data_IF_835832453370
#
_entry.id   IF_835832453370
#
_cell.length_a   1.000
_cell.length_b   1.000
_cell.length_c   1.000
_cell.angle_alpha   90.00
_cell.angle_beta   90.00
_cell.angle_gamma   90.00
#
_symmetry.space_group_name_H-M   'P 1'
#
loop_
_entity.id
_entity.type
_entity.pdbx_description
1 polymer ?
#
# COMPACT_ATOMS: atom_id res chain seq x y z
N UNK A 1 -6.18 -13.11 16.20
CA UNK A 1 -6.46 -12.87 14.78
C UNK A 1 -5.79 -11.86 14.60
N UNK A 2 -5.06 -11.47 13.71
CA UNK A 2 -3.74 -10.47 13.75
C UNK A 2 -4.70 -8.98 12.89
N UNK A 3 -4.61 -7.82 13.11
CA UNK A 3 -5.30 -6.62 12.49
C UNK A 3 -4.86 -6.68 10.96
N UNK A 4 -5.67 -6.15 9.88
CA UNK A 4 -5.45 -6.12 8.77
C UNK A 4 -3.89 -5.06 9.09
N UNK A 5 -3.88 -4.30 10.38
CA UNK A 5 -2.76 -3.36 10.24
C UNK A 5 -1.49 -3.65 11.11
N UNK A 6 -1.77 -4.83 11.87
CA UNK A 6 -0.56 -5.75 12.31
C UNK A 6 0.47 -6.50 11.16
N UNK A 7 -0.93 -7.08 10.35
CA UNK A 7 0.04 -7.56 8.97
C UNK A 7 1.15 -6.36 8.33
N UNK A 8 -0.01 -5.19 7.83
CA UNK A 8 1.07 -3.90 7.13
C UNK A 8 1.84 -3.87 8.09
N UNK A 9 1.83 -3.70 9.13
CA UNK A 9 3.31 -3.24 10.03
C UNK A 9 4.29 -4.36 9.77
N UNK A 10 3.88 -5.55 10.30
CA UNK A 10 4.73 -6.75 10.15
C UNK A 10 5.56 -6.58 8.57
N UNK A 11 4.67 -6.52 7.63
CA UNK A 11 5.40 -6.78 6.27
C UNK A 11 6.00 -5.85 5.84
N UNK A 12 5.86 -4.17 5.97
CA UNK A 12 7.17 -3.21 6.47
C UNK A 12 8.37 -3.58 7.23
N UNK A 13 8.46 -4.29 8.65
CA UNK A 13 9.41 -4.53 9.60
C UNK A 13 10.20 -5.58 8.73
N UNK A 14 9.59 -6.47 7.47
CA UNK A 14 10.10 -7.58 6.56
C UNK A 14 10.64 -6.65 5.85
N UNK A 15 10.52 -6.08 4.68
CA UNK A 15 10.86 -5.41 4.22
C UNK A 15 12.00 -4.41 4.35
N UNK A 16 12.25 -3.64 5.43
CA UNK A 16 12.92 -2.85 5.87
C UNK A 16 14.56 -3.61 6.78
N UNK A 17 14.17 -5.23 7.05
CA UNK A 17 15.20 -6.01 7.07
C UNK A 17 15.80 -6.61 5.69
N UNK A 18 15.43 -6.48 4.91
CA UNK A 18 15.72 -7.39 3.73
C UNK A 18 16.32 -6.52 2.69
N UNK A 19 16.43 -4.90 2.99
CA UNK A 19 16.91 -3.77 2.32
C UNK A 19 16.33 -3.94 0.90
N UNK A 20 15.31 -4.00 0.77
CA UNK A 20 14.01 -4.03 -0.44
C UNK A 20 14.48 -2.74 -0.89
N UNK A 21 15.04 -2.40 -2.34
CA UNK A 21 14.65 -1.19 -3.05
C UNK A 21 12.85 -0.67 -3.04
N UNK A 22 12.93 1.25 -2.95
CA UNK A 22 11.74 0.85 -3.08
C UNK A 22 10.81 1.09 -4.40
N UNK A 23 11.46 1.39 -5.43
CA UNK A 23 11.16 1.00 -6.52
C UNK A 23 10.99 -1.06 -6.78
N UNK A 24 10.72 -1.49 -5.79
CA UNK A 24 10.61 -2.90 -5.59
C UNK A 24 9.30 -3.49 -5.93
N UNK A 25 8.61 -4.49 -6.42
CA UNK A 25 6.91 -4.54 -6.90
C UNK A 25 6.19 -4.84 -5.70
N UNK A 26 7.33 -5.45 -4.61
CA UNK A 26 6.60 -6.25 -3.46
C UNK A 26 6.91 -4.33 -2.52
N UNK A 27 7.33 -4.02 -2.30
CA UNK A 27 7.23 -2.39 -1.20
C UNK A 27 6.03 -1.55 -2.22
N UNK A 28 6.00 -1.47 -3.78
CA UNK A 28 4.60 -0.95 -4.28
C UNK A 28 3.69 -1.60 -3.73
N UNK A 29 3.13 -2.98 -3.93
CA UNK A 29 2.22 -3.65 -3.05
C UNK A 29 2.39 -3.26 -2.01
N UNK A 30 2.54 -3.37 -0.93
CA UNK A 30 2.60 -3.03 0.02
C UNK A 30 2.38 -0.93 0.14
N UNK A 31 2.78 -0.83 -0.03
CA UNK A 31 2.49 0.30 -0.29
C UNK A 31 0.80 0.67 -0.94
N UNK A 32 0.50 0.18 -1.81
CA UNK A 32 -0.95 0.19 -2.34
C UNK A 32 -2.01 -0.04 -1.07
N UNK A 33 -1.77 -1.05 -0.48
CA UNK A 33 -2.75 -1.96 0.56
C UNK A 33 -2.67 -0.96 1.64
N UNK A 34 -1.04 -0.46 2.29
CA UNK A 34 -1.32 0.19 3.23
C UNK A 34 -2.16 1.68 3.02
N UNK A 35 -1.85 2.27 1.86
CA UNK A 35 -2.97 3.32 1.48
C UNK A 35 -4.37 2.91 1.04
N UNK A 36 -4.83 2.07 1.09
CA UNK A 36 -6.12 1.49 1.05
C UNK A 36 -6.70 1.02 1.87
N UNK A 37 -5.83 1.07 3.43
CA UNK A 37 -6.37 0.35 4.64
C UNK A 37 -6.15 1.93 5.35
N UNK A 38 -5.31 2.67 5.07
CA UNK A 38 -5.15 4.20 6.48
C UNK A 38 -5.85 5.55 5.55
N UNK A 39 -5.97 5.11 4.53
CA UNK A 39 -6.46 6.29 3.66
C UNK A 39 -7.52 6.02 2.54
N UNK A 40 -7.99 4.79 3.68
CA UNK A 40 -9.33 4.59 2.88
C UNK A 40 -10.75 5.33 2.88
N UNK A 41 -10.62 6.32 4.30
CA UNK A 41 -11.56 7.45 4.77
C UNK A 41 -11.71 8.85 3.54
N UNK A 42 -10.24 9.06 2.75
CA UNK A 42 -10.05 9.57 1.16
C UNK A 42 -10.77 9.09 -0.12
N UNK A 43 -11.03 7.43 0.30
CA UNK A 43 -11.47 7.35 -0.94
C UNK A 43 -12.80 7.48 -0.89
N UNK A 44 -13.50 7.38 -2.45
CA UNK A 44 -15.05 7.09 -2.62
C UNK A 44 -15.27 5.46 -2.70
N UNK A 45 -16.08 5.27 -2.37
CA UNK A 45 -17.04 3.85 -2.98
C UNK A 45 -16.52 3.72 -4.63
N UNK A 46 -15.71 2.46 -4.64
CA UNK A 46 -15.45 2.10 -6.07
C UNK A 46 -14.02 2.73 -6.97
N UNK A 47 -12.99 3.66 -5.46
CA UNK A 47 -12.03 4.02 -5.58
C UNK A 47 -11.09 3.68 -4.35
N UNK A 48 -9.85 3.15 -5.45
CA UNK A 48 -8.88 2.66 -4.65
C UNK A 48 -7.23 2.88 -4.44
N UNK A 49 -6.31 3.27 -3.55
CA UNK A 49 -5.19 4.20 -4.11
C UNK A 49 -4.25 2.60 -5.15
N UNK A 50 -3.57 3.01 -5.76
CA UNK A 50 -3.25 2.41 -6.60
C UNK A 50 -1.28 3.29 -6.81
N UNK A 51 -0.53 2.22 -7.11
CA UNK A 51 1.09 3.00 -6.81
C UNK A 51 1.38 3.22 -8.60
N UNK A 52 2.04 4.05 -8.46
CA UNK A 52 2.18 4.80 -10.40
C UNK A 52 3.98 5.08 -9.95
N UNK A 53 4.86 4.31 -10.72
CA UNK A 53 6.52 4.60 -10.34
C UNK A 53 6.87 6.03 -11.00
N UNK A 54 5.90 6.79 -11.84
CA UNK A 54 5.86 8.37 -12.23
C UNK A 54 5.60 8.75 -11.09
N UNK A 55 4.45 8.78 -10.53
CA UNK A 55 3.59 9.62 -9.54
C UNK A 55 3.51 9.42 -8.11
N UNK A 56 4.01 8.36 -7.55
CA UNK A 56 3.63 7.63 -6.27
C UNK A 56 2.07 7.07 -6.26
N UNK A 57 1.62 7.40 -5.43
CA UNK A 57 0.06 6.54 -4.80
C UNK A 57 -0.86 8.03 -5.50
N UNK A 58 -1.41 7.02 -6.36
CA UNK A 58 -2.78 7.99 -7.06
C UNK A 58 -4.14 7.13 -6.92
N UNK A 59 -5.16 8.07 -6.72
CA UNK A 59 -6.36 7.65 -6.37
C UNK A 59 -7.02 7.14 -8.38
N UNK A 60 -7.52 6.26 -7.95
CA UNK A 60 -8.39 5.35 -9.28
C UNK A 60 -9.41 4.64 -8.76
N UNK A 61 -9.90 4.71 -10.18
CA UNK A 61 -11.48 3.98 -9.87
C UNK A 61 -11.01 2.45 -10.51
N UNK A 62 -11.94 1.44 -9.90
CA UNK A 62 -12.15 0.38 -10.18
C UNK A 62 -13.81 -0.01 -10.19
N UNK A 63 -13.95 -0.15 -11.29
CA UNK A 63 -15.33 -0.67 -11.97
C UNK A 63 -15.59 -2.03 -12.33
#
# INVERSE_FOLDING_TARGET
>A
MDTELEQIKKELHELAQKDVDIDSPEVMKWMERAANLFKKDELQKGQIWKYDVNTGLKKVWVN
#
